data_IF_089294785643
#
_entry.id   IF_089294785643
#
_cell.length_a   1.000
_cell.length_b   1.000
_cell.length_c   1.000
_cell.angle_alpha   90.00
_cell.angle_beta   90.00
_cell.angle_gamma   90.00
#
_symmetry.space_group_name_H-M   'P 1'
#
loop_
_entity.id
_entity.type
_entity.pdbx_description
1 polymer ?
#
# COMPACT_ATOMS: atom_id res chain seq x y z
N UNK A 1 -5.12 -7.19 12.15
CA UNK A 1 -3.75 -7.53 11.42
C UNK A 1 -2.90 -9.28 12.39
N UNK A 2 -3.38 -8.82 13.39
CA UNK A 2 -2.59 -9.91 14.79
C UNK A 2 -2.76 -11.08 14.22
N UNK A 3 -3.64 -11.84 13.56
CA UNK A 3 -4.25 -13.49 12.90
C UNK A 3 -3.26 -13.38 11.86
N UNK A 4 -2.78 -12.57 10.92
CA UNK A 4 -2.26 -12.99 9.76
C UNK A 4 -0.97 -12.85 10.08
N UNK A 5 -0.05 -12.04 10.84
CA UNK A 5 1.11 -11.71 11.71
C UNK A 5 1.44 -13.09 12.72
N UNK A 6 0.79 -13.76 13.16
CA UNK A 6 0.95 -14.86 14.30
C UNK A 6 0.90 -16.39 13.47
N UNK A 7 0.22 -15.82 11.84
CA UNK A 7 0.23 -17.42 10.82
C UNK A 7 1.27 -17.64 10.78
N UNK A 8 1.28 -18.68 9.26
CA UNK A 8 2.62 -18.94 9.09
C UNK A 8 3.45 -18.27 7.70
N UNK A 9 2.44 -17.45 7.41
CA UNK A 9 2.96 -16.18 6.51
C UNK A 9 3.50 -15.40 6.87
N UNK A 10 3.62 -14.79 7.87
CA UNK A 10 4.02 -13.74 9.08
C UNK A 10 3.72 -12.90 8.96
N UNK A 11 3.60 -12.09 7.08
CA UNK A 11 3.21 -11.06 7.20
C UNK A 11 2.33 -10.90 5.60
N UNK A 12 1.45 -9.73 4.89
CA UNK A 12 1.25 -9.97 3.95
C UNK A 12 2.15 -9.35 2.76
N UNK A 13 2.51 -8.26 3.02
CA UNK A 13 3.62 -7.39 2.49
C UNK A 13 3.14 -6.36 1.24
N UNK A 14 2.07 -6.87 0.97
CA UNK A 14 1.52 -5.75 -0.31
C UNK A 14 -0.17 -5.73 0.18
N UNK A 15 -0.61 -5.21 1.52
CA UNK A 15 -1.98 -5.01 1.77
C UNK A 15 -2.29 -3.27 0.98
N UNK A 16 -2.90 -3.06 0.80
CA UNK A 16 -3.94 -2.27 -0.02
C UNK A 16 -5.66 -2.25 -0.06
N UNK A 17 -6.13 -1.49 0.42
CA UNK A 17 -8.13 -1.32 0.14
C UNK A 17 -8.49 -2.16 -1.19
N UNK A 18 -7.73 -2.28 -1.83
CA UNK A 18 -8.35 -2.93 -3.07
C UNK A 18 -8.04 -4.38 -2.51
N UNK A 19 -7.85 -5.04 -1.61
CA UNK A 19 -7.19 -6.03 -0.82
C UNK A 19 -7.92 -6.64 0.08
N UNK A 20 -8.71 -5.72 0.39
CA UNK A 20 -9.69 -5.46 1.13
C UNK A 20 -11.45 -5.28 0.89
N UNK A 21 -11.85 -6.75 0.67
CA UNK A 21 -13.23 -7.00 0.13
C UNK A 21 -14.57 -6.92 1.67
N UNK A 22 -15.29 -6.73 1.80
CA UNK A 22 -16.35 -6.56 2.30
C UNK A 22 -17.43 -7.51 1.98
N UNK A 23 -17.75 -8.70 2.66
CA UNK A 23 -19.10 -9.37 2.13
C UNK A 23 -20.48 -9.10 2.89
N UNK A 24 -21.53 -9.48 2.13
CA UNK A 24 -23.27 -9.90 3.03
C UNK A 24 -23.47 -9.05 4.42
N UNK A 25 -22.73 -9.81 4.99
CA UNK A 25 -22.76 -9.85 6.43
C UNK A 25 -21.85 -8.58 7.35
N UNK A 26 -21.45 -7.59 6.17
CA UNK A 26 -20.27 -6.54 6.68
C UNK A 26 -18.84 -6.80 7.11
N UNK A 27 -18.78 -8.54 6.96
CA UNK A 27 -17.33 -8.44 7.93
C UNK A 27 -16.30 -8.43 6.67
N UNK A 28 -15.38 -7.59 7.05
CA UNK A 28 -13.86 -7.56 6.43
C UNK A 28 -12.95 -8.89 6.04
N UNK A 29 -12.57 -8.85 4.52
CA UNK A 29 -12.04 -9.84 4.32
C UNK A 29 -10.57 -9.60 3.48
N UNK A 30 -9.76 -10.13 4.01
CA UNK A 30 -7.88 -9.82 3.37
C UNK A 30 -7.86 -10.90 2.39
N UNK A 31 -7.82 -10.43 0.99
CA UNK A 31 -7.62 -11.55 -0.20
C UNK A 31 -5.77 -10.99 -1.02
N UNK A 32 -5.35 -12.10 -1.22
CA UNK A 32 -3.82 -11.89 -2.40
C UNK A 32 -2.67 -12.01 -0.99
N UNK A 33 -2.87 -12.36 0.24
CA UNK A 33 -1.99 -13.03 0.90
C UNK A 33 -1.13 -14.09 0.63
N UNK A 34 0.14 -14.41 1.00
CA UNK A 34 0.57 -15.43 0.80
C UNK A 34 1.85 -15.83 -0.72
N UNK A 35 1.08 -14.38 -1.63
CA UNK A 35 1.49 -14.90 -3.25
C UNK A 35 2.72 -14.00 -3.29
N UNK A 36 3.48 -13.87 -2.48
CA UNK A 36 5.04 -13.44 -2.34
C UNK A 36 5.93 -13.63 -3.49
N UNK A 37 5.66 -15.36 -3.50
CA UNK A 37 6.46 -15.91 -5.10
C UNK A 37 5.82 -15.70 -6.44
N UNK A 38 5.01 -15.71 -6.08
CA UNK A 38 3.94 -15.34 -8.02
C UNK A 38 4.20 -14.29 -8.29
N UNK A 39 4.17 -12.93 -7.22
CA UNK A 39 4.21 -11.45 -7.61
C UNK A 39 6.34 -11.34 -8.26
N UNK A 40 5.78 -10.88 -9.06
CA UNK A 40 6.66 -10.50 -10.20
C UNK A 40 7.32 -9.14 -9.50
N UNK A 41 9.15 -9.90 -9.54
CA UNK A 41 9.84 -8.38 -8.77
C UNK A 41 9.05 -7.01 -9.30
N UNK A 42 9.67 -5.85 -8.87
CA UNK A 42 9.77 -4.67 -9.55
C UNK A 42 10.72 -4.44 -10.39
N UNK A 43 9.85 -3.97 -12.20
CA UNK A 43 11.10 -3.80 -12.93
C UNK A 43 11.72 -3.46 -12.43
N UNK A 44 13.77 -3.73 -11.96
CA UNK A 44 14.92 -2.95 -11.83
C UNK A 44 14.48 -2.05 -12.56
N UNK A 45 14.99 -0.36 -11.74
CA UNK A 45 14.88 0.41 -12.23
C UNK A 45 16.48 0.79 -12.87
N UNK A 46 16.29 0.46 -13.92
CA UNK A 46 17.16 0.71 -15.17
C UNK A 46 16.95 2.17 -15.15
N UNK A 47 17.94 3.66 -14.97
CA UNK A 47 17.67 4.83 -14.68
C UNK A 47 17.63 5.47 -15.93
N UNK A 48 16.52 5.08 -16.45
CA UNK A 48 16.42 5.50 -17.71
C UNK A 48 14.87 6.82 -17.77
N UNK A 49 15.02 7.73 -17.75
CA UNK A 49 14.17 9.27 -17.79
C UNK A 49 13.43 9.24 -19.08
N UNK A 50 11.70 8.64 -19.38
CA UNK A 50 11.08 8.37 -20.47
C UNK A 50 10.04 8.50 -20.50
N UNK A 51 8.82 9.72 -21.07
CA UNK A 51 7.90 10.43 -20.51
C UNK A 51 6.50 9.53 -20.83
N UNK A 52 5.42 9.36 -19.82
CA UNK A 52 3.99 9.20 -19.66
C UNK A 52 3.79 7.53 -20.32
N UNK A 53 2.78 7.35 -19.44
CA UNK A 53 2.12 6.06 -19.67
C UNK A 53 0.77 6.40 -18.53
N UNK A 54 -0.33 6.60 -18.80
CA UNK A 54 -1.98 6.78 -18.37
C UNK A 54 -2.14 5.23 -17.89
N UNK A 55 -1.49 5.42 -16.53
CA UNK A 55 -1.93 3.80 -15.56
C UNK A 55 -2.44 4.07 -14.15
N UNK A 56 -3.35 3.91 -13.67
CA UNK A 56 -3.95 4.25 -12.41
C UNK A 56 -2.79 4.24 -11.20
N UNK A 57 -2.74 5.22 -10.80
CA UNK A 57 -1.64 5.35 -9.57
C UNK A 57 -1.93 4.48 -8.61
N UNK A 58 -1.52 3.15 -8.74
CA UNK A 58 -1.86 2.20 -7.78
C UNK A 58 -1.10 2.50 -6.70
N UNK A 59 -1.20 3.01 -5.53
CA UNK A 59 -0.19 3.39 -4.76
C UNK A 59 0.91 3.58 -4.98
N UNK A 60 1.50 4.57 -5.44
CA UNK A 60 2.89 5.01 -5.73
C UNK A 60 2.80 5.84 -4.55
N UNK A 61 2.62 5.79 -3.56
CA UNK A 61 3.23 6.15 -1.51
C UNK A 61 4.20 5.54 -1.76
N UNK A 62 5.09 6.29 -0.22
CA UNK A 62 6.49 5.55 -0.11
C UNK A 62 7.06 4.49 0.57
N UNK A 63 5.90 3.33 0.41
CA UNK A 63 6.38 1.67 0.07
C UNK A 63 7.61 1.88 -0.92
N UNK A 64 7.48 2.57 -1.88
CA UNK A 64 8.63 2.57 -3.16
C UNK A 64 10.16 2.83 -2.79
N UNK A 65 9.85 4.17 -2.07
CA UNK A 65 11.42 4.81 -1.63
C UNK A 65 12.03 3.79 -0.37
N UNK A 66 11.64 2.99 0.14
CA UNK A 66 11.72 1.96 1.59
C UNK A 66 11.49 0.71 1.10
N UNK A 67 11.81 0.62 -0.54
CA UNK A 67 12.12 -1.01 -1.06
C UNK A 67 13.62 -1.50 -1.12
N UNK A 68 14.83 -0.75 -0.67
CA UNK A 68 16.12 -1.12 -1.29
C UNK A 68 16.42 -2.16 -0.19
N UNK A 69 15.73 -2.43 0.84
CA UNK A 69 16.05 -3.09 2.17
C UNK A 69 14.98 -4.17 2.85
N UNK A 70 13.48 -4.04 2.00
CA UNK A 70 12.78 -4.57 2.30
C UNK A 70 12.26 -6.50 1.35
N UNK A 71 12.11 -7.47 2.65
CA UNK A 71 12.21 -8.80 1.65
C UNK A 71 11.03 -8.74 0.64
N UNK A 72 10.87 -9.60 -0.15
CA UNK A 72 9.78 -9.69 -1.16
C UNK A 72 8.97 -9.87 -0.73
N UNK A 73 8.62 -10.23 0.39
CA UNK A 73 7.43 -11.18 1.41
C UNK A 73 6.88 -10.30 2.05
N UNK A 74 7.25 -8.77 2.28
CA UNK A 74 7.19 -7.83 3.17
C UNK A 74 7.66 -7.59 4.71
N UNK A 75 7.24 -6.96 5.35
CA UNK A 75 6.98 -6.85 6.98
C UNK A 75 5.92 -6.58 7.50
N UNK A 76 5.80 -7.10 9.17
CA UNK A 76 4.83 -6.71 9.90
C UNK A 76 4.41 -5.39 9.65
N UNK A 77 5.83 -4.59 10.31
CA UNK A 77 5.68 -2.93 10.54
C UNK A 77 5.12 -2.71 8.79
N UNK A 78 5.33 -3.15 8.23
CA UNK A 78 4.56 -2.73 6.53
C UNK A 78 3.08 -2.88 7.20
N UNK A 79 2.63 -3.90 6.99
CA UNK A 79 1.35 -4.12 7.15
C UNK A 79 0.77 -3.53 7.80
N UNK A 80 0.91 -3.16 8.83
CA UNK A 80 0.73 -2.25 9.73
C UNK A 80 0.34 -0.71 9.67
N UNK A 81 1.22 -0.74 9.18
CA UNK A 81 1.48 1.17 8.19
C UNK A 81 0.40 0.87 7.48
N UNK A 82 0.51 0.04 6.49
CA UNK A 82 -0.76 0.05 5.44
C UNK A 82 -2.33 -0.20 5.98
N UNK A 83 -2.36 -0.89 6.35
CA UNK A 83 -3.47 -0.67 7.78
C UNK A 83 -4.14 0.66 8.33
N UNK A 84 -2.88 1.59 8.45
CA UNK A 84 -3.12 2.56 8.92
C UNK A 84 -3.77 3.63 7.54
N UNK A 85 -3.14 3.70 6.18
CA UNK A 85 -3.58 4.31 5.82
C UNK A 85 -4.65 4.12 4.83
N UNK A 86 -5.41 2.47 4.77
CA UNK A 86 -6.52 2.48 4.68
C UNK A 86 -7.77 2.82 5.70
N UNK A 87 -7.04 2.51 7.07
CA UNK A 87 -8.52 3.25 7.89
C UNK A 87 -8.45 4.68 7.59
N UNK A 88 -7.58 6.13 7.32
CA UNK A 88 -7.25 6.81 6.62
C UNK A 88 -8.15 7.20 5.08
N UNK A 89 -8.09 6.15 4.44
CA UNK A 89 -8.95 6.27 3.36
C UNK A 89 -10.66 6.18 3.59
N UNK A 90 -10.86 5.34 4.66
CA UNK A 90 -11.99 5.15 5.28
C UNK A 90 -12.67 6.41 5.80
N UNK A 91 -12.27 6.72 7.07
CA UNK A 91 -12.12 8.25 7.70
C UNK A 91 -12.61 9.30 7.00
N UNK A 92 -11.41 10.02 6.36
CA UNK A 92 -11.86 10.56 5.21
C UNK A 92 -12.35 10.58 4.32
N UNK A 93 -12.48 9.52 3.23
CA UNK A 93 -12.89 9.20 2.33
C UNK A 93 -12.80 9.72 0.89
N UNK A 94 -11.35 9.80 0.82
CA UNK A 94 -10.14 10.66 0.21
C UNK A 94 -9.11 9.42 -0.61
N UNK A 95 -8.41 9.62 -1.18
CA UNK A 95 -7.25 9.02 -1.70
C UNK A 95 -5.93 8.97 -0.51
N UNK A 96 -5.54 7.68 -0.26
CA UNK A 96 -4.41 7.63 0.05
C UNK A 96 -3.74 8.95 0.44
N UNK A 97 -2.81 8.95 1.45
CA UNK A 97 -1.92 10.05 1.89
C UNK A 97 -3.30 11.43 1.90
N UNK A 98 -4.34 11.93 1.96
CA UNK A 98 -4.99 12.48 1.67
C UNK A 98 -4.42 13.66 3.32
N UNK A 99 -4.30 15.08 2.96
CA UNK A 99 -4.81 15.96 4.29
C UNK A 99 -5.39 16.89 3.98
N UNK A 100 -6.53 16.85 5.52
CA UNK A 100 -7.15 18.18 4.90
C UNK A 100 -6.81 19.45 5.28
N UNK A 101 -7.32 19.97 4.88
CA UNK A 101 -7.05 21.63 4.82
C UNK A 101 -5.17 21.71 4.54
N UNK A 102 -4.77 21.54 3.84
CA UNK A 102 -3.20 21.92 3.57
C UNK A 102 -3.46 23.47 2.84
N UNK A 103 -2.94 24.33 4.05
CA UNK A 103 -2.71 25.32 4.16
C UNK A 103 -1.24 25.67 3.84
N UNK A 104 -0.76 25.41 2.83
CA UNK A 104 0.18 24.68 2.36
C UNK A 104 0.21 26.08 0.90
N UNK A 105 -0.24 27.10 0.94
CA UNK A 105 -0.24 27.82 -0.23
C UNK A 105 1.22 28.54 0.28
N UNK A 106 1.52 27.92 -1.15
CA UNK A 106 3.35 28.70 -1.32
C UNK A 106 2.68 30.45 -1.39
N UNK A 107 3.13 31.04 -0.34
CA UNK A 107 3.14 32.16 -0.73
C UNK A 107 4.00 33.18 -1.28
N UNK A 108 3.65 33.43 -2.79
CA UNK A 108 4.19 33.82 -4.00
C UNK A 108 5.34 34.89 -2.96
N UNK A 109 6.54 34.71 -2.97
CA UNK A 109 7.29 35.58 -3.04
C UNK A 109 7.71 36.38 -4.67
#
# INVERSE_FOLDING_TARGET
MDYLHRSPLRSHGHLSSSNCVVDSRFVLKVTDHGLSLLRKPPPARTRRAGPKNTGHPCCGGPRELLRDSMSSSGTQKGDVYSFGIIVQEVVYRSDPFHIPNNLLEAKGT
#
